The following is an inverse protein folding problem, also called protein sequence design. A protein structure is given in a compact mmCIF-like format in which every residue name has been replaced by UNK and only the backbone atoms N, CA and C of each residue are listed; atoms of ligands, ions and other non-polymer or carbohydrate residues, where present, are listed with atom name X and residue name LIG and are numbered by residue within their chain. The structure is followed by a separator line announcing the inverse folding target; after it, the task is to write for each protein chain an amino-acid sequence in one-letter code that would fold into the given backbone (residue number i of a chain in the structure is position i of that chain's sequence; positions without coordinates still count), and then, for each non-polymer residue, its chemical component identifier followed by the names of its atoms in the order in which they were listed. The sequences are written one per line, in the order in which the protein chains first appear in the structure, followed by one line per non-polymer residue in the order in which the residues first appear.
data_IF_794955487412
#
_entry.id   IF_794955487412
#
_cell.length_a   1.000
_cell.length_b   1.000
_cell.length_c   1.000
_cell.angle_alpha   90.00
_cell.angle_beta   90.00
_cell.angle_gamma   90.00
#
_symmetry.space_group_name_H-M   'P 1'
#
loop_
_entity.id
_entity.type
_entity.pdbx_description
1 polymer ?
#
# COMPACT_ATOMS: atom_id res chain seq x y z
N UNK A 1 -49.01 -16.35 -48.24
CA UNK A 1 -48.19 -15.39 -48.55
C UNK A 1 -47.68 -15.47 -49.74
N UNK A 2 -48.00 -14.28 -50.22
CA UNK A 2 -47.12 -13.90 -51.68
C UNK A 2 -45.43 -14.09 -52.14
N UNK A 3 -44.94 -14.89 -52.31
CA UNK A 3 -43.43 -15.25 -52.43
C UNK A 3 -43.16 -13.46 -52.53
N UNK A 4 -43.29 -12.89 -52.93
CA UNK A 4 -43.11 -11.44 -53.28
C UNK A 4 -42.85 -10.35 -51.64
N UNK A 5 -43.85 -10.55 -51.03
CA UNK A 5 -43.99 -9.98 -49.80
C UNK A 5 -43.14 -10.64 -48.89
N UNK A 6 -42.31 -11.95 -48.88
CA UNK A 6 -41.88 -12.60 -47.85
C UNK A 6 -40.20 -12.08 -48.59
N UNK A 7 -39.90 -12.13 -49.49
CA UNK A 7 -38.75 -11.12 -50.21
C UNK A 7 -38.77 -9.92 -49.58
N UNK A 8 -39.46 -9.26 -50.00
CA UNK A 8 -39.72 -7.79 -49.09
C UNK A 8 -39.15 -7.89 -47.84
N UNK A 9 -39.99 -8.41 -47.22
CA UNK A 9 -39.46 -8.86 -45.63
C UNK A 9 -38.28 -9.00 -44.97
N UNK A 10 -37.46 -9.86 -45.65
CA UNK A 10 -36.23 -10.59 -45.70
C UNK A 10 -35.07 -8.80 -46.31
N UNK A 11 -35.25 -8.38 -47.38
CA UNK A 11 -34.54 -7.15 -47.33
C UNK A 11 -35.05 -6.35 -46.52
N UNK A 12 -36.21 -5.54 -45.92
CA UNK A 12 -36.67 -4.76 -44.94
C UNK A 12 -35.80 -5.06 -43.64
N UNK A 13 -35.59 -6.58 -43.47
CA UNK A 13 -35.11 -6.96 -41.53
C UNK A 13 -33.40 -7.02 -41.81
N UNK A 14 -32.80 -7.58 -43.47
CA UNK A 14 -31.36 -7.34 -43.57
C UNK A 14 -30.73 -6.04 -43.77
N UNK A 15 -31.95 -4.92 -44.64
CA UNK A 15 -31.63 -3.42 -44.08
C UNK A 15 -31.13 -2.91 -42.76
N UNK A 16 -32.34 -3.27 -41.80
CA UNK A 16 -32.34 -2.82 -40.44
C UNK A 16 -30.92 -3.51 -39.56
N UNK A 17 -30.99 -4.43 -40.35
CA UNK A 17 -29.94 -5.19 -39.33
C UNK A 17 -27.95 -4.81 -40.09
N UNK A 18 -28.22 -4.21 -41.29
CA UNK A 18 -26.96 -3.59 -41.63
C UNK A 18 -27.05 -2.37 -40.95
N UNK A 19 -28.04 -1.39 -40.92
CA UNK A 19 -27.87 0.13 -40.21
C UNK A 19 -27.53 -0.42 -39.21
N UNK A 20 -28.19 -1.19 -38.16
CA UNK A 20 -27.88 -1.90 -36.83
C UNK A 20 -26.47 -1.61 -36.41
N UNK A 21 -25.69 -2.97 -37.26
CA UNK A 21 -24.13 -3.30 -37.49
C UNK A 21 -23.43 -2.05 -37.43
N UNK A 22 -23.84 -0.76 -38.07
CA UNK A 22 -23.41 0.25 -39.09
C UNK A 22 -23.23 1.48 -37.34
N UNK A 23 -24.33 1.13 -36.73
CA UNK A 23 -24.32 2.49 -35.05
C UNK A 23 -24.00 1.75 -34.27
N UNK A 24 -23.89 0.52 -34.29
CA UNK A 24 -22.84 -0.59 -33.25
C UNK A 24 -21.63 -0.73 -33.03
N UNK A 25 -20.52 -0.47 -34.45
CA UNK A 25 -19.79 -0.20 -34.86
C UNK A 25 -18.76 1.32 -34.88
N UNK A 26 -19.84 2.37 -35.22
CA UNK A 26 -19.85 3.67 -34.44
C UNK A 26 -19.67 3.80 -33.04
N UNK A 27 -20.27 3.52 -32.02
CA UNK A 27 -20.51 3.82 -30.68
C UNK A 27 -18.73 2.37 -30.59
N UNK A 28 -18.80 1.34 -30.78
CA UNK A 28 -17.54 0.99 -30.57
C UNK A 28 -16.44 1.18 -30.69
N UNK A 29 -16.64 2.21 -31.97
CA UNK A 29 -14.94 3.04 -32.73
C UNK A 29 -15.10 3.87 -31.26
N UNK A 30 -16.00 5.29 -31.13
CA UNK A 30 -16.07 6.21 -30.31
C UNK A 30 -15.70 5.97 -28.98
N UNK A 31 -16.26 4.76 -28.47
CA UNK A 31 -15.60 3.87 -27.32
C UNK A 31 -14.04 3.91 -27.48
N UNK A 32 -13.70 3.27 -28.09
CA UNK A 32 -12.05 2.71 -28.08
C UNK A 32 -11.51 4.28 -28.33
N UNK A 33 -11.63 5.21 -29.26
CA UNK A 33 -11.47 6.24 -29.20
C UNK A 33 -11.07 7.32 -27.58
N UNK A 34 -11.77 7.23 -26.85
CA UNK A 34 -12.11 7.92 -26.30
C UNK A 34 -11.24 7.48 -24.78
N UNK A 35 -11.78 5.62 -24.56
CA UNK A 35 -10.64 5.21 -23.88
C UNK A 35 -9.23 5.09 -23.99
N UNK A 36 -8.69 5.28 -25.29
CA UNK A 36 -7.07 5.41 -25.89
C UNK A 36 -6.72 6.91 -25.00
N UNK A 37 -7.33 7.80 -25.73
CA UNK A 37 -7.15 9.02 -25.34
C UNK A 37 -7.16 9.35 -23.34
N UNK A 38 -7.95 8.95 -22.74
CA UNK A 38 -8.43 8.29 -21.52
C UNK A 38 -6.55 7.73 -20.58
N UNK A 39 -6.39 6.54 -21.47
CA UNK A 39 -5.29 5.85 -21.37
C UNK A 39 -3.80 7.00 -21.56
N UNK A 40 -3.86 7.18 -22.18
CA UNK A 40 -2.63 8.38 -23.00
C UNK A 40 -2.36 8.86 -21.39
N UNK A 41 -3.85 9.88 -21.14
CA UNK A 41 -3.76 10.75 -19.97
C UNK A 41 -3.28 10.51 -19.01
N UNK A 42 -3.66 8.78 -18.52
CA UNK A 42 -3.20 8.21 -17.06
C UNK A 42 -1.76 7.87 -17.65
N UNK A 43 -1.55 6.96 -18.32
CA UNK A 43 0.23 7.16 -18.56
C UNK A 43 0.98 8.74 -18.44
N UNK A 44 0.66 9.77 -18.92
CA UNK A 44 1.15 10.90 -18.95
C UNK A 44 1.52 10.95 -17.11
N UNK A 45 -0.24 11.23 -16.83
CA UNK A 45 0.06 11.02 -15.57
C UNK A 45 0.69 10.26 -14.31
N UNK A 46 0.53 9.30 -14.90
CA UNK A 46 1.69 8.18 -13.80
C UNK A 46 2.97 8.80 -13.83
N UNK A 47 3.50 9.00 -15.05
CA UNK A 47 4.76 9.66 -15.99
C UNK A 47 4.55 10.13 -15.17
N UNK A 48 4.15 11.86 -15.22
CA UNK A 48 4.37 12.84 -13.48
C UNK A 48 4.17 12.65 -12.49
N UNK A 49 3.77 11.93 -11.93
CA UNK A 49 3.67 11.06 -10.76
C UNK A 49 4.19 10.17 -9.98
N UNK A 50 4.70 9.41 -11.28
CA UNK A 50 5.84 7.75 -11.27
C UNK A 50 7.14 7.97 -10.98
N UNK A 51 7.83 9.08 -10.44
CA UNK A 51 8.63 9.14 -9.59
C UNK A 51 9.00 8.67 -8.38
N UNK A 52 7.48 8.97 -7.65
CA UNK A 52 6.83 8.98 -6.29
C UNK A 52 6.91 7.02 -5.91
N UNK A 53 7.03 6.23 -6.89
CA UNK A 53 7.21 4.46 -6.29
C UNK A 53 8.34 4.04 -6.05
N UNK A 54 9.90 4.47 -6.93
CA UNK A 54 11.15 3.91 -6.68
C UNK A 54 11.65 4.88 -5.90
N UNK A 55 11.29 6.05 -5.79
CA UNK A 55 11.68 6.70 -4.54
C UNK A 55 10.98 6.48 -3.27
N UNK A 56 9.92 6.07 -3.51
CA UNK A 56 9.11 5.36 -1.61
C UNK A 56 9.88 4.35 -1.52
N UNK A 57 9.97 3.00 -2.20
CA UNK A 57 10.72 1.96 -2.20
C UNK A 57 12.25 1.95 -1.65
N UNK A 58 12.64 3.13 -2.22
CA UNK A 58 14.02 3.54 -2.24
C UNK A 58 14.10 3.59 -0.54
N UNK A 59 13.43 4.81 -0.15
CA UNK A 59 13.04 5.37 1.23
C UNK A 59 12.69 4.39 2.35
N UNK A 60 11.68 3.65 1.89
CA UNK A 60 11.24 2.21 2.96
C UNK A 60 12.47 1.22 3.46
N UNK A 61 13.18 0.74 2.13
CA UNK A 61 14.33 -0.24 2.55
C UNK A 61 16.01 0.57 2.80
N UNK A 62 15.67 1.89 2.77
CA UNK A 62 16.98 2.13 3.14
C UNK A 62 16.92 3.48 4.19
N UNK A 63 16.53 4.31 4.07
CA UNK A 63 16.61 5.41 5.14
C UNK A 63 15.98 4.52 6.17
N UNK A 64 14.49 4.30 5.80
CA UNK A 64 13.65 3.96 7.15
C UNK A 64 14.22 2.79 7.80
N UNK A 65 14.50 1.77 7.44
CA UNK A 65 15.55 0.73 7.75
C UNK A 65 16.65 0.97 8.41
N UNK A 66 17.11 1.78 7.97
CA UNK A 66 18.38 1.88 8.45
C UNK A 66 18.20 3.24 9.62
N UNK A 67 17.24 3.99 9.93
CA UNK A 67 16.73 4.84 11.13
C UNK A 67 16.31 3.28 12.47
N UNK A 68 15.65 2.57 12.02
CA UNK A 68 15.56 1.57 12.86
C UNK A 68 16.34 0.46 13.47
N UNK A 69 16.92 0.44 12.49
CA UNK A 69 18.11 -0.19 12.84
C UNK A 69 19.01 0.60 14.28
N UNK A 70 19.24 1.94 13.95
CA UNK A 70 20.04 2.86 14.59
C UNK A 70 19.44 2.91 16.29
N UNK A 71 18.27 3.21 16.00
CA UNK A 71 17.08 2.75 17.73
C UNK A 71 16.99 1.39 17.91
N UNK A 72 17.96 0.48 17.50
CA UNK A 72 17.14 -0.87 18.11
C UNK A 72 17.63 -0.81 19.76
N UNK A 73 18.14 -0.31 20.18
CA UNK A 73 19.20 -0.56 21.30
C UNK A 73 17.70 -0.01 22.44
N UNK A 74 17.30 1.10 21.56
CA UNK A 74 15.81 1.74 22.95
C UNK A 74 14.61 0.98 22.42
N UNK A 75 14.46 0.14 21.23
CA UNK A 75 13.37 -0.74 21.53
C UNK A 75 13.51 -1.76 21.87
N UNK A 76 14.70 -2.80 21.97
CA UNK A 76 14.69 -3.32 22.72
C UNK A 76 14.80 -3.51 24.35
N UNK A 77 15.09 -2.31 25.02
CA UNK A 77 14.60 -1.94 26.11
C UNK A 77 13.40 -2.25 26.55
N UNK A 78 12.22 -2.15 25.67
CA UNK A 78 10.77 -2.38 25.97
C UNK A 78 10.92 -4.20 26.04
N UNK A 79 11.99 -4.99 25.19
CA UNK A 79 11.88 -6.01 25.50
C UNK A 79 12.52 -6.49 26.62
N UNK A 80 13.48 -6.21 26.76
CA UNK A 80 14.12 -6.58 28.17
C UNK A 80 13.43 -6.15 29.67
N UNK A 81 12.53 -5.31 29.36
CA UNK A 81 11.32 -4.80 30.57
C UNK A 81 10.74 -5.77 30.84
N UNK A 82 10.15 -6.19 29.30
CA UNK A 82 9.35 -7.36 29.66
C UNK A 82 9.60 -8.30 30.24
N UNK A 83 10.54 -8.90 29.58
CA UNK A 83 10.87 -10.53 30.26
C UNK A 83 11.52 -10.10 31.77
N UNK A 84 12.06 -9.81 32.30
CA UNK A 84 12.47 -9.18 33.34
C UNK A 84 11.42 -9.11 34.63
N UNK A 85 9.95 -8.05 33.88
CA UNK A 85 9.38 -8.33 35.06
C UNK A 85 8.62 -9.89 34.73
N UNK A 86 8.31 -10.60 33.59
CA UNK A 86 7.58 -11.65 33.66
C UNK A 86 8.50 -12.82 33.19
N UNK A 87 8.89 -13.77 34.28
CA UNK A 87 9.52 -14.87 34.20
C UNK A 87 9.49 -15.79 32.89
N UNK A 88 8.16 -16.19 32.92
CA UNK A 88 7.15 -17.24 31.98
C UNK A 88 6.81 -16.46 30.69
N UNK A 89 7.23 -15.68 30.01
CA UNK A 89 6.89 -14.92 29.05
C UNK A 89 8.00 -15.38 27.49
N UNK A 90 7.26 -15.90 26.84
CA UNK A 90 9.23 -16.48 25.76
C UNK A 90 9.92 -15.64 25.64
N UNK A 91 11.09 -16.19 25.54
CA UNK A 91 12.15 -15.80 25.10
C UNK A 91 12.35 -15.22 23.93
N UNK A 92 11.30 -15.53 23.22
CA UNK A 92 11.46 -14.72 21.52
C UNK A 92 9.87 -14.49 21.37
N UNK A 93 9.86 -13.84 19.79
CA UNK A 93 8.46 -13.31 19.69
C UNK A 93 8.20 -12.14 18.48
N UNK A 94 7.80 -12.21 17.73
CA UNK A 94 7.25 -11.09 16.56
C UNK A 94 6.33 -9.84 17.22
N UNK A 95 6.45 -8.79 16.64
CA UNK A 95 5.13 -7.89 17.20
C UNK A 95 5.33 -6.83 15.86
N UNK A 96 4.23 -7.19 14.86
CA UNK A 96 3.92 -5.99 14.15
C UNK A 96 3.63 -4.78 14.39
N UNK A 97 4.07 -4.28 13.69
CA UNK A 97 4.07 -2.65 14.31
C UNK A 97 3.51 -1.31 13.09
N UNK A 98 2.88 -0.85 13.30
CA UNK A 98 2.37 0.36 12.04
C UNK A 98 2.83 2.04 12.54
N UNK A 99 2.69 3.11 11.82
CA UNK A 99 3.06 3.54 12.07
C UNK A 99 3.15 4.65 10.81
N UNK A 100 2.67 6.34 11.09
CA UNK A 100 2.95 7.50 9.91
C UNK A 100 4.13 8.08 10.58
N UNK A 101 5.00 8.31 8.81
CA UNK A 101 5.94 9.63 9.27
C UNK A 101 5.03 10.68 8.63
N UNK A 102 5.27 11.76 9.01
CA UNK A 102 4.94 13.29 8.39
C UNK A 102 6.48 13.67 7.37
N UNK A 103 5.47 14.63 6.84
CA UNK A 103 7.04 15.23 5.61
C UNK A 103 7.80 15.81 6.10
N UNK A 104 8.22 16.57 7.14
CA UNK A 104 9.19 16.41 8.46
C UNK A 104 9.96 15.47 9.10
N UNK A 105 9.15 14.21 9.01
CA UNK A 105 10.21 12.96 9.77
C UNK A 105 9.61 12.93 11.09
N UNK A 106 8.57 13.25 11.56
CA UNK A 106 8.27 12.69 12.58
C UNK A 106 6.96 11.44 12.63
N UNK A 107 7.19 10.80 13.62
CA UNK A 107 6.60 9.85 13.51
C UNK A 107 5.03 10.55 14.56
N UNK A 108 3.87 9.83 13.83
CA UNK A 108 2.84 9.69 14.27
C UNK A 108 1.71 8.64 14.09
N UNK A 109 0.34 8.85 15.03
CA UNK A 109 0.25 7.09 15.27
C UNK A 109 0.44 5.70 15.38
N UNK A 110 1.48 5.88 16.06
CA UNK A 110 2.55 4.13 16.34
C UNK A 110 1.59 3.30 16.61
N UNK A 111 1.33 2.48 16.31
CA UNK A 111 0.03 1.36 17.21
C UNK A 111 1.18 -0.33 17.01
N UNK A 112 0.62 -0.88 17.51
CA UNK A 112 0.83 -2.19 18.12
C UNK A 112 -0.15 -2.98 17.22
N UNK A 113 -0.29 -3.67 15.94
CA UNK A 113 -1.05 -4.57 15.04
C UNK A 113 -1.40 -5.96 15.67
N UNK A 114 -0.70 -6.93 16.19
CA UNK A 114 0.03 -8.00 16.24
C UNK A 114 0.49 -8.25 17.18
N UNK A 115 0.63 -9.33 18.41
CA UNK A 115 1.85 -8.93 19.58
C UNK A 115 1.67 -10.48 20.15
N UNK A 116 2.89 -10.71 20.01
CA UNK A 116 2.61 -12.45 20.36
C UNK A 116 3.34 -12.53 21.66
N UNK A 117 3.54 -11.30 22.61
CA UNK A 117 3.73 -11.48 24.01
C UNK A 117 2.16 -10.92 24.71
N UNK A 118 1.31 -10.82 24.09
CA UNK A 118 0.18 -10.29 24.59
C UNK A 118 0.12 -9.48 25.74
N UNK A 119 1.47 -8.42 25.88
CA UNK A 119 1.65 -7.51 27.14
C UNK A 119 1.08 -5.90 26.72
N UNK A 120 0.39 -5.22 27.84
CA UNK A 120 -0.34 -3.91 27.32
C UNK A 120 1.20 -2.92 27.54
N UNK A 121 1.83 -3.32 28.67
CA UNK A 121 3.01 -2.16 29.19
C UNK A 121 4.02 -2.20 28.00
N UNK A 122 4.23 -3.22 26.98
CA UNK A 122 5.42 -3.69 26.25
C UNK A 122 5.10 -2.91 25.05
N UNK A 123 3.53 -3.16 24.63
CA UNK A 123 2.81 -2.62 23.86
C UNK A 123 3.26 -1.08 23.61
N UNK A 124 2.70 -0.56 24.90
CA UNK A 124 2.78 1.15 25.39
C UNK A 124 4.35 1.54 24.74
N UNK A 125 4.77 0.52 25.64
CA UNK A 125 6.84 1.16 25.65
C UNK A 125 7.10 1.23 24.31
N UNK A 126 6.64 0.17 23.04
CA UNK A 126 7.12 -0.08 21.63
C UNK A 126 6.25 1.39 20.63
N UNK A 127 5.35 1.75 21.10
CA UNK A 127 4.30 3.17 20.48
C UNK A 127 5.11 4.14 20.97
N UNK A 128 5.36 4.61 22.38
CA UNK A 128 6.38 5.49 22.65
C UNK A 128 7.78 5.56 22.03
N UNK A 129 8.52 4.30 22.09
CA UNK A 129 9.59 4.45 21.61
C UNK A 129 9.71 4.80 20.17
N UNK A 130 9.04 4.14 19.29
CA UNK A 130 8.78 4.20 18.02
C UNK A 130 8.42 5.65 17.50
N UNK A 131 7.56 6.14 18.76
CA UNK A 131 6.92 7.60 18.30
C UNK A 131 7.67 8.90 18.61
N UNK A 132 8.73 7.99 19.33
CA UNK A 132 10.20 9.67 19.75
C UNK A 132 10.95 9.34 18.07
N UNK A 133 10.58 8.63 17.52
CA UNK A 133 11.79 8.41 16.15
C UNK A 133 11.72 9.81 15.30
N UNK A 134 12.36 10.05 14.81
CA UNK A 134 12.86 11.13 13.83
C UNK A 134 13.23 10.27 12.64
N UNK A 135 12.72 10.46 11.57
CA UNK A 135 13.10 9.55 10.76
C UNK A 135 13.56 11.10 9.46
N UNK A 136 14.49 10.66 8.44
CA UNK A 136 14.89 11.47 7.40
C UNK A 136 13.27 11.49 6.47
N UNK A 137 12.83 13.13 6.22
CA UNK A 137 12.11 13.49 5.19
C UNK A 137 11.74 12.32 4.17
N UNK A 138 10.33 11.98 4.14
CA UNK A 138 10.06 11.38 2.94
C UNK A 138 9.94 12.24 1.63
N UNK A 139 11.01 11.70 0.77
CA UNK A 139 11.37 12.25 -0.50
C UNK A 139 10.55 12.68 -1.38
N UNK A 140 8.49 12.36 -1.46
CA UNK A 140 7.89 12.69 -2.10
C UNK A 140 6.89 13.97 -1.20
N UNK A 141 7.64 14.40 0.27
CA UNK A 141 7.24 15.75 0.80
C UNK A 141 6.04 15.29 1.58
N UNK A 142 5.21 14.11 1.05
CA UNK A 142 3.86 13.61 1.51
C UNK A 142 4.48 12.38 2.94
N UNK A 143 2.91 12.80 3.63
CA UNK A 143 3.05 11.21 4.24
C UNK A 143 3.08 10.48 4.21
N UNK A 144 3.79 9.22 4.61
CA UNK A 144 4.32 7.37 4.58
C UNK A 144 4.01 6.50 5.76
N UNK A 145 3.09 6.15 5.09
CA UNK A 145 2.70 4.58 5.57
C UNK A 145 4.08 3.68 5.90
N UNK A 146 4.20 3.33 7.46
CA UNK A 146 5.45 1.93 7.72
C UNK A 146 4.81 0.58 8.35
N UNK A 147 4.81 0.03 7.67
CA UNK A 147 4.64 -1.43 8.66
C UNK A 147 5.82 -2.17 8.63
N UNK A 148 6.28 -2.69 10.30
CA UNK A 148 7.13 -3.41 10.16
C UNK A 148 6.90 -4.50 11.45
N UNK A 149 7.65 -5.29 11.13
CA UNK A 149 7.65 -6.63 12.22
C UNK A 149 8.75 -6.69 12.61
N UNK A 150 8.73 -6.43 14.02
CA UNK A 150 9.89 -6.46 14.97
C UNK A 150 10.42 -7.72 15.39
N UNK A 151 11.39 -8.49 15.21
CA UNK A 151 11.90 -10.21 16.18
C UNK A 151 12.53 -9.93 17.20
N UNK A 152 11.98 -9.73 17.85
CA UNK A 152 12.61 -9.95 19.68
C UNK A 152 13.26 -10.65 20.10
N UNK A 153 14.26 -11.31 20.75
CA UNK A 153 15.10 -12.39 21.02
C UNK A 153 15.94 -11.94 22.56
N UNK A 154 15.72 -12.60 23.50
CA UNK A 154 17.07 -12.76 24.78
C UNK A 154 18.36 -12.65 23.98
N UNK A 155 19.44 -11.90 24.04
CA UNK A 155 20.28 -11.67 23.82
C UNK A 155 21.40 -12.89 24.86
N UNK A 156 21.97 -14.14 24.50
CA UNK A 156 22.58 -15.02 25.62
C UNK A 156 23.77 -14.31 25.37
N UNK A 157 24.03 -13.86 26.84
CA UNK A 157 25.32 -12.90 27.02
C UNK A 157 26.40 -14.03 26.55
N UNK A 158 27.62 -13.46 25.78
CA UNK A 158 28.86 -13.81 25.19
C UNK A 158 29.60 -13.33 26.58
#
# INVERSE_FOLDING_TARGET
MSTKSVFLLSILSSLVMLVALAYLGYELTETRRVNQELVQQLLQARQQGGGSGEGHEVYLKGAVKNTIVKHTGSIQSCFLKLIESNPDIPESGRVLVDWQIDSGGKVFEAGVIRDEFSNKEFQSCLGTKIGEIVFPAPPSGRSVYVEHTFVFRKEEGT
#
